data_IF_274530906679
#
_entry.id   IF_274530906679
#
_cell.length_a   1.000
_cell.length_b   1.000
_cell.length_c   1.000
_cell.angle_alpha   90.00
_cell.angle_beta   90.00
_cell.angle_gamma   90.00
#
_symmetry.space_group_name_H-M   'P 1'
#
loop_
_entity.id
_entity.type
_entity.pdbx_description
1 polymer ?
#
# COMPACT_ATOMS: atom_id res chain seq x y z
N UNK A 1 -17.61 -55.53 -22.38
CA UNK A 1 -17.47 -56.85 -22.33
C UNK A 1 -18.03 -57.55 -22.86
N UNK A 2 -18.63 -57.97 -24.16
CA UNK A 2 -19.57 -58.90 -24.57
C UNK A 2 -19.64 -60.05 -25.76
N UNK A 3 -18.45 -59.69 -26.00
CA UNK A 3 -17.78 -60.57 -27.70
C UNK A 3 -17.24 -62.18 -27.05
N UNK A 4 -17.24 -62.85 -26.33
CA UNK A 4 -16.92 -63.77 -26.19
C UNK A 4 -18.22 -64.74 -26.29
N UNK A 5 -18.14 -65.83 -28.08
CA UNK A 5 -19.19 -66.17 -28.16
C UNK A 5 -18.70 -67.94 -27.80
N UNK A 6 -20.02 -68.25 -26.99
CA UNK A 6 -20.16 -69.46 -26.33
C UNK A 6 -20.16 -70.66 -27.38
N UNK A 7 -20.24 -70.29 -28.58
CA UNK A 7 -20.21 -70.98 -29.56
C UNK A 7 -22.05 -71.91 -29.63
N UNK A 8 -22.08 -72.65 -30.33
CA UNK A 8 -23.00 -73.45 -30.66
C UNK A 8 -24.24 -73.95 -29.56
N UNK A 9 -24.84 -73.75 -29.05
CA UNK A 9 -26.04 -73.72 -28.50
C UNK A 9 -27.85 -74.23 -28.35
N UNK A 10 -28.16 -74.96 -27.77
CA UNK A 10 -29.92 -75.32 -27.81
C UNK A 10 -30.67 -74.70 -27.73
N UNK A 11 -30.92 -73.57 -28.58
CA UNK A 11 -31.76 -72.17 -28.60
C UNK A 11 -33.50 -72.45 -28.05
N UNK A 12 -33.99 -73.71 -28.47
CA UNK A 12 -35.36 -74.16 -27.47
C UNK A 12 -34.92 -75.97 -26.91
N UNK A 13 -34.44 -75.95 -25.96
CA UNK A 13 -34.17 -76.65 -25.19
C UNK A 13 -35.83 -77.60 -24.54
N UNK A 14 -35.90 -78.39 -25.00
CA UNK A 14 -37.40 -79.09 -24.87
C UNK A 14 -36.78 -80.59 -23.62
N UNK A 15 -36.01 -81.23 -23.86
CA UNK A 15 -34.87 -82.70 -23.34
C UNK A 15 -34.55 -82.20 -22.03
N UNK A 16 -34.39 -82.37 -21.03
CA UNK A 16 -33.60 -82.18 -20.15
C UNK A 16 -32.13 -82.56 -19.90
N UNK A 17 -31.45 -83.42 -21.22
CA UNK A 17 -30.14 -84.00 -21.70
C UNK A 17 -29.85 -82.25 -22.23
N UNK A 18 -30.71 -81.69 -23.19
CA UNK A 18 -30.93 -80.43 -23.85
C UNK A 18 -30.41 -79.13 -22.85
N UNK A 19 -30.78 -79.33 -21.50
CA UNK A 19 -30.87 -77.99 -20.89
C UNK A 19 -29.62 -78.47 -20.15
N UNK A 20 -29.40 -79.64 -19.75
CA UNK A 20 -28.21 -80.10 -19.02
C UNK A 20 -26.83 -79.32 -19.91
N UNK A 21 -26.59 -79.53 -21.35
CA UNK A 21 -25.65 -79.26 -22.18
C UNK A 21 -25.55 -77.30 -22.08
N UNK A 22 -26.52 -77.50 -22.41
CA UNK A 22 -26.59 -75.84 -22.21
C UNK A 22 -25.75 -74.83 -20.90
N UNK A 23 -26.48 -75.44 -19.86
CA UNK A 23 -25.85 -75.25 -18.47
C UNK A 23 -24.92 -75.64 -18.10
N UNK A 24 -24.30 -76.33 -18.35
CA UNK A 24 -22.46 -76.94 -18.71
C UNK A 24 -22.06 -76.32 -19.27
N UNK A 25 -22.50 -75.61 -20.38
CA UNK A 25 -21.46 -74.81 -21.20
C UNK A 25 -21.40 -73.48 -20.74
N UNK A 26 -22.50 -72.97 -20.01
CA UNK A 26 -22.37 -71.85 -18.96
C UNK A 26 -21.54 -71.99 -17.61
N UNK A 27 -21.69 -72.90 -17.02
CA UNK A 27 -20.57 -73.28 -15.99
C UNK A 27 -19.57 -73.34 -15.98
N UNK A 28 -18.76 -74.00 -17.36
CA UNK A 28 -17.10 -74.34 -17.62
C UNK A 28 -17.23 -72.80 -18.45
N UNK A 29 -18.09 -71.85 -18.93
CA UNK A 29 -17.43 -70.82 -18.87
C UNK A 29 -17.24 -69.76 -18.01
N UNK A 30 -17.83 -69.94 -16.87
CA UNK A 30 -17.98 -69.41 -15.12
C UNK A 30 -16.56 -69.68 -14.51
N UNK A 31 -16.30 -71.22 -15.00
CA UNK A 31 -15.38 -71.58 -14.25
C UNK A 31 -14.06 -71.22 -15.17
N UNK A 32 -13.97 -70.85 -16.45
CA UNK A 32 -12.99 -70.57 -17.46
C UNK A 32 -12.11 -69.10 -16.94
N UNK A 33 -13.28 -68.38 -16.43
CA UNK A 33 -12.94 -67.19 -16.06
C UNK A 33 -12.34 -66.60 -14.62
N UNK A 34 -12.43 -68.02 -13.78
CA UNK A 34 -11.42 -68.10 -12.38
C UNK A 34 -12.89 -67.93 -11.16
N UNK A 35 -13.92 -68.19 -11.51
CA UNK A 35 -15.20 -68.51 -10.65
C UNK A 35 -14.94 -69.73 -9.72
N UNK A 36 -14.55 -70.21 -8.87
CA UNK A 36 -14.93 -71.48 -7.97
C UNK A 36 -16.14 -71.73 -7.58
N UNK A 37 -17.61 -72.60 -8.82
CA UNK A 37 -18.31 -72.96 -8.07
C UNK A 37 -18.24 -74.08 -7.27
N UNK A 38 -19.07 -73.71 -5.60
CA UNK A 38 -18.94 -75.06 -5.21
C UNK A 38 -20.21 -75.18 -4.54
N UNK A 39 -20.50 -76.61 -4.60
CA UNK A 39 -22.17 -77.35 -4.63
C UNK A 39 -22.84 -76.89 -5.44
N UNK A 40 -22.58 -77.65 -6.77
CA UNK A 40 -23.35 -77.71 -7.78
C UNK A 40 -23.10 -79.29 -7.84
N UNK A 41 -24.10 -79.49 -8.05
CA UNK A 41 -24.79 -81.22 -8.17
C UNK A 41 -23.83 -82.31 -9.90
N UNK A 42 -23.55 -83.17 -9.48
CA UNK A 42 -23.06 -83.59 -10.95
C UNK A 42 -24.21 -83.17 -12.23
N UNK A 43 -23.59 -82.80 -13.03
CA UNK A 43 -24.40 -82.66 -14.21
C UNK A 43 -25.42 -80.97 -14.32
N UNK A 44 -25.26 -80.32 -13.49
CA UNK A 44 -25.93 -79.39 -13.13
C UNK A 44 -27.33 -79.77 -12.97
N UNK A 45 -27.49 -80.47 -12.36
CA UNK A 45 -29.03 -81.56 -12.22
C UNK A 45 -29.60 -80.10 -11.08
N UNK A 46 -29.19 -79.19 -10.19
CA UNK A 46 -29.47 -78.76 -8.81
C UNK A 46 -30.04 -77.85 -9.75
N UNK A 47 -29.45 -77.15 -10.84
CA UNK A 47 -29.65 -75.71 -11.47
C UNK A 47 -30.92 -76.33 -12.65
N UNK A 48 -31.28 -77.17 -13.79
CA UNK A 48 -31.82 -77.96 -14.31
C UNK A 48 -33.37 -78.09 -13.58
N UNK A 49 -33.43 -78.80 -12.15
CA UNK A 49 -34.26 -79.06 -11.20
C UNK A 49 -34.83 -77.34 -10.64
N UNK A 50 -34.31 -76.89 -10.47
CA UNK A 50 -34.93 -75.25 -10.09
C UNK A 50 -34.58 -75.21 -8.59
N UNK A 51 -33.55 -75.78 -7.47
CA UNK A 51 -33.27 -75.64 -6.47
C UNK A 51 -32.56 -73.99 -6.15
N UNK A 52 -33.68 -73.14 -5.98
CA UNK A 52 -33.70 -71.88 -5.82
C UNK A 52 -32.72 -71.30 -4.90
N UNK A 53 -32.08 -71.76 -3.85
CA UNK A 53 -30.90 -71.92 -2.55
C UNK A 53 -29.75 -72.28 -3.43
N UNK A 54 -29.62 -73.11 -4.41
CA UNK A 54 -28.34 -73.03 -5.29
C UNK A 54 -28.09 -72.13 -6.26
N UNK A 55 -28.69 -71.90 -7.37
CA UNK A 55 -29.15 -71.24 -7.51
C UNK A 55 -28.62 -69.86 -7.44
N UNK A 56 -29.36 -69.18 -6.14
CA UNK A 56 -29.08 -67.89 -5.67
C UNK A 56 -27.61 -68.06 -5.06
N UNK A 57 -26.98 -68.95 -4.59
CA UNK A 57 -25.96 -69.01 -4.58
C UNK A 57 -24.83 -68.94 -5.84
N UNK A 58 -25.11 -69.88 -6.34
CA UNK A 58 -24.32 -69.42 -7.64
C UNK A 58 -24.38 -67.86 -8.65
N UNK A 59 -25.48 -66.74 -8.75
CA UNK A 59 -25.89 -65.59 -8.78
C UNK A 59 -25.17 -64.84 -7.45
N UNK A 60 -25.28 -65.12 -6.44
CA UNK A 60 -24.23 -64.51 -5.64
C UNK A 60 -22.72 -64.47 -5.65
N UNK A 61 -22.64 -65.45 -6.16
CA UNK A 61 -20.79 -66.02 -6.34
C UNK A 61 -19.80 -65.36 -7.71
N UNK A 62 -21.30 -65.40 -8.90
CA UNK A 62 -20.98 -64.09 -9.88
C UNK A 62 -20.94 -62.70 -9.49
N UNK A 63 -21.73 -62.17 -8.74
CA UNK A 63 -21.77 -60.58 -8.21
C UNK A 63 -20.64 -60.60 -7.45
N UNK A 64 -20.52 -61.28 -6.73
CA UNK A 64 -19.08 -61.28 -6.15
C UNK A 64 -17.88 -60.87 -6.48
N UNK A 65 -17.77 -61.78 -7.51
CA UNK A 65 -16.59 -61.49 -8.18
C UNK A 65 -16.00 -60.71 -9.65
N UNK A 66 -17.77 -60.76 -9.82
CA UNK A 66 -17.53 -59.30 -11.33
C UNK A 66 -18.24 -58.11 -11.00
N UNK A 67 -18.45 -57.58 -9.80
CA UNK A 67 -18.38 -56.79 -9.50
C UNK A 67 -17.95 -55.90 -8.19
N UNK A 68 -17.64 -56.42 -7.13
CA UNK A 68 -16.95 -56.58 -5.94
C UNK A 68 -15.64 -56.65 -6.12
N UNK A 69 -15.09 -57.73 -6.94
CA UNK A 69 -13.82 -57.74 -6.41
C UNK A 69 -12.39 -57.16 -6.86
N UNK A 70 -13.15 -56.12 -7.69
CA UNK A 70 -12.28 -54.99 -8.02
C UNK A 70 -11.88 -54.31 -6.74
N UNK A 71 -12.77 -54.02 -5.60
CA UNK A 71 -12.88 -53.09 -4.41
C UNK A 71 -12.16 -53.85 -3.84
N UNK A 72 -11.82 -54.88 -3.61
CA UNK A 72 -11.03 -56.07 -2.58
C UNK A 72 -9.52 -55.85 -2.80
N UNK A 73 -9.17 -55.02 -1.83
CA UNK A 73 -8.17 -54.46 -1.71
C UNK A 73 -7.32 -55.59 -0.34
N UNK A 74 -5.70 -55.25 -0.36
CA UNK A 74 -5.64 -56.33 1.02
C UNK A 74 -5.67 -57.59 1.78
N UNK A 75 -5.89 -58.80 0.94
CA UNK A 75 -6.04 -59.87 1.23
C UNK A 75 -7.45 -60.17 2.04
N UNK A 76 -8.34 -59.60 2.21
CA UNK A 76 -9.80 -59.78 2.64
C UNK A 76 -10.72 -60.31 1.86
N UNK A 77 -11.90 -60.86 2.18
CA UNK A 77 -12.96 -61.37 1.90
C UNK A 77 -13.55 -60.04 0.73
N UNK A 78 -14.01 -60.08 -0.50
CA UNK A 78 -14.89 -59.68 -1.15
C UNK A 78 -16.12 -58.65 0.08
N UNK A 79 -16.53 -59.40 0.65
CA UNK A 79 -17.32 -58.90 1.55
C UNK A 79 -17.01 -57.63 2.61
N UNK A 80 -15.46 -58.10 3.13
CA UNK A 80 -15.08 -57.30 4.33
C UNK A 80 -13.98 -56.28 3.40
N UNK A 81 -14.02 -56.61 2.24
CA UNK A 81 -13.20 -55.52 1.65
C UNK A 81 -14.26 -54.12 1.28
N UNK A 82 -15.65 -54.14 0.99
CA UNK A 82 -16.17 -53.44 0.60
C UNK A 82 -17.13 -52.76 2.03
N UNK A 83 -16.97 -53.95 3.43
CA UNK A 83 -17.54 -53.23 4.81
C UNK A 83 -16.19 -51.98 4.97
N UNK A 84 -15.22 -52.56 4.48
CA UNK A 84 -13.84 -51.45 4.87
C UNK A 84 -13.89 -49.99 4.24
N UNK A 85 -14.01 -50.53 3.09
CA UNK A 85 -14.59 -49.39 1.74
C UNK A 85 -15.69 -48.42 2.44
N UNK A 86 -16.89 -48.84 3.11
CA UNK A 86 -17.97 -48.14 3.26
C UNK A 86 -17.89 -47.46 4.85
N UNK A 87 -17.03 -47.91 5.54
CA UNK A 87 -16.48 -47.48 6.93
C UNK A 87 -15.32 -46.49 6.57
N UNK A 88 -14.13 -46.23 5.37
CA UNK A 88 -13.42 -45.54 5.07
C UNK A 88 -13.90 -44.04 4.81
N UNK A 89 -15.17 -44.68 3.52
CA UNK A 89 -15.95 -43.00 3.20
C UNK A 89 -17.07 -42.53 4.01
N UNK A 90 -16.88 -43.29 5.50
CA UNK A 90 -18.04 -43.02 5.78
C UNK A 90 -17.54 -42.03 7.62
N UNK A 91 -15.90 -42.33 7.70
CA UNK A 91 -14.90 -42.01 8.61
C UNK A 91 -15.23 -40.69 9.00
N UNK A 92 -15.69 -39.16 8.13
CA UNK A 92 -15.72 -38.20 8.66
C UNK A 92 -17.04 -37.85 9.04
N UNK A 93 -17.72 -38.86 9.33
CA UNK A 93 -19.36 -38.60 9.90
C UNK A 93 -19.30 -39.48 11.17
N UNK A 94 -19.44 -38.69 11.79
CA UNK A 94 -19.10 -39.42 13.58
C UNK A 94 -20.60 -39.74 14.20
N UNK A 95 -21.50 -39.48 13.57
CA UNK A 95 -22.82 -40.00 13.85
C UNK A 95 -23.00 -41.61 12.99
N UNK A 96 -22.13 -42.04 11.91
CA UNK A 96 -22.38 -42.65 10.76
C UNK A 96 -21.41 -43.89 11.48
N UNK A 97 -21.86 -45.20 11.92
CA UNK A 97 -21.19 -46.15 12.37
C UNK A 97 -21.70 -47.64 11.25
N UNK A 98 -21.15 -47.41 10.20
CA UNK A 98 -20.97 -49.08 9.66
C UNK A 98 -20.75 -50.22 9.96
N UNK A 99 -21.19 -51.29 10.35
CA UNK A 99 -20.58 -52.43 11.07
C UNK A 99 -20.86 -53.44 10.30
N UNK A 100 -21.99 -53.54 9.54
CA UNK A 100 -22.35 -54.31 9.01
C UNK A 100 -23.18 -53.99 7.51
N UNK A 101 -23.52 -54.82 6.62
CA UNK A 101 -24.58 -55.02 5.50
C UNK A 101 -25.71 -54.95 5.90
N UNK A 102 -26.33 -55.12 6.95
CA UNK A 102 -28.00 -55.21 7.82
C UNK A 102 -28.56 -53.61 8.36
N UNK A 103 -28.21 -54.39 9.43
CA UNK A 103 -28.31 -53.02 10.76
C UNK A 103 -27.93 -51.82 10.42
N UNK A 104 -26.66 -51.65 10.14
CA UNK A 104 -26.20 -50.60 10.17
C UNK A 104 -26.47 -49.76 8.86
N UNK A 105 -27.12 -49.99 8.10
CA UNK A 105 -27.82 -48.93 7.02
C UNK A 105 -29.31 -49.07 6.71
N UNK A 106 -30.07 -49.29 8.25
CA UNK A 106 -31.21 -49.25 8.44
C UNK A 106 -31.90 -48.04 8.81
N UNK A 107 -31.12 -47.43 8.96
CA UNK A 107 -31.01 -45.80 9.83
C UNK A 107 -31.07 -44.91 8.75
N UNK A 108 -30.33 -45.37 7.50
CA UNK A 108 -30.08 -44.24 6.31
C UNK A 108 -29.05 -43.00 6.76
N UNK A 109 -28.70 -43.05 8.06
CA UNK A 109 -27.39 -42.25 7.90
C UNK A 109 -26.04 -42.49 6.75
N UNK A 110 -26.01 -43.67 6.99
CA UNK A 110 -24.60 -43.84 5.93
C UNK A 110 -24.80 -43.72 4.73
N UNK A 111 -26.08 -43.68 3.94
CA UNK A 111 -26.64 -43.13 2.56
C UNK A 111 -26.38 -41.44 2.61
N UNK A 112 -26.77 -40.80 3.28
CA UNK A 112 -27.20 -39.23 3.28
C UNK A 112 -26.65 -38.29 3.53
N UNK A 113 -26.42 -37.33 2.19
CA UNK A 113 -25.86 -36.36 2.19
C UNK A 113 -26.48 -34.74 3.28
N UNK A 114 -27.37 -35.70 3.83
CA UNK A 114 -27.98 -34.53 4.53
C UNK A 114 -27.25 -33.48 6.05
N UNK A 115 -26.74 -34.63 6.46
CA UNK A 115 -25.57 -34.24 7.31
C UNK A 115 -24.75 -33.53 7.23
N UNK A 116 -24.12 -33.46 6.07
CA UNK A 116 -22.44 -32.53 5.35
C UNK A 116 -23.86 -31.65 4.97
N UNK A 117 -24.80 -31.20 4.52
CA UNK A 117 -25.23 -29.62 3.88
C UNK A 117 -25.67 -28.83 5.89
N UNK A 118 -26.50 -29.72 6.96
CA UNK A 118 -26.95 -29.44 7.90
C UNK A 118 -25.12 -28.59 8.53
N UNK A 119 -23.90 -29.69 8.57
CA UNK A 119 -22.28 -29.04 9.31
C UNK A 119 -21.81 -27.94 8.51
N UNK A 120 -22.37 -27.47 7.42
CA UNK A 120 -21.48 -26.46 6.26
C UNK A 120 -22.43 -25.46 6.84
N UNK A 121 -24.12 -25.72 6.76
CA UNK A 121 -24.62 -24.29 7.47
C UNK A 121 -24.44 -23.81 8.93
N UNK A 122 -23.94 -24.69 9.27
CA UNK A 122 -23.65 -24.65 11.15
C UNK A 122 -22.49 -23.95 10.88
N UNK A 123 -21.24 -24.36 10.37
CA UNK A 123 -19.96 -23.77 9.92
C UNK A 123 -20.37 -22.44 9.35
N UNK A 124 -20.92 -21.85 8.23
CA UNK A 124 -21.12 -20.97 7.73
C UNK A 124 -22.05 -19.80 8.86
N UNK A 125 -22.38 -20.19 10.22
CA UNK A 125 -23.30 -19.45 11.10
C UNK A 125 -22.27 -18.91 12.14
N UNK A 126 -21.13 -20.30 12.74
CA UNK A 126 -20.40 -19.86 13.43
C UNK A 126 -19.66 -19.11 12.84
N UNK A 127 -18.76 -18.40 11.87
CA UNK A 127 -17.48 -18.07 10.95
C UNK A 127 -18.23 -16.77 11.57
N UNK A 128 -17.20 -15.61 11.88
CA UNK A 128 -16.93 -14.57 12.49
C UNK A 128 -16.15 -13.96 11.26
N UNK A 129 -16.44 -12.37 11.01
CA UNK A 129 -15.52 -11.79 10.29
C UNK A 129 -14.65 -10.38 10.90
N UNK A 130 -13.54 -10.95 10.87
CA UNK A 130 -12.34 -10.28 11.43
C UNK A 130 -12.13 -8.68 11.32
N UNK A 131 -13.12 -8.12 10.26
CA UNK A 131 -13.33 -6.94 10.09
C UNK A 131 -12.37 -6.25 8.90
N UNK A 132 -11.27 -7.13 8.95
CA UNK A 132 -10.24 -6.96 7.50
C UNK A 132 -10.77 -7.35 6.27
N UNK A 133 -10.45 -6.47 5.39
CA UNK A 133 -10.42 -6.73 3.75
C UNK A 133 -9.95 -7.99 3.54
N UNK A 134 -8.93 -8.39 3.82
CA UNK A 134 -8.31 -9.72 3.88
C UNK A 134 -8.76 -10.42 4.03
N UNK A 135 -9.26 -10.98 5.42
CA UNK A 135 -10.26 -12.29 5.55
C UNK A 135 -11.91 -12.17 4.85
N UNK A 136 -12.28 -10.93 4.92
CA UNK A 136 -13.65 -10.76 3.94
C UNK A 136 -13.24 -11.53 2.57
N UNK A 137 -12.09 -11.01 1.56
CA UNK A 137 -11.88 -11.34 0.16
C UNK A 137 -11.29 -12.78 0.47
N UNK A 138 -10.95 -13.68 1.58
CA UNK A 138 -10.50 -15.04 1.82
C UNK A 138 -11.85 -15.88 1.96
N UNK A 139 -12.83 -15.17 2.97
CA UNK A 139 -14.10 -15.87 2.55
C UNK A 139 -14.87 -15.96 1.86
N UNK A 140 -14.84 -14.91 1.00
CA UNK A 140 -15.38 -14.62 -0.50
C UNK A 140 -14.92 -15.91 -1.24
N UNK A 141 -13.23 -15.89 -1.59
CA UNK A 141 -12.76 -16.86 -2.32
C UNK A 141 -12.83 -18.38 -1.64
N UNK A 142 -12.58 -18.89 -0.68
CA UNK A 142 -13.63 -20.09 0.02
C UNK A 142 -14.73 -20.57 -0.41
N UNK A 143 -15.55 -19.50 -0.34
CA UNK A 143 -17.15 -19.63 -0.43
C UNK A 143 -16.90 -19.87 -1.99
N UNK A 144 -16.32 -19.11 -3.05
CA UNK A 144 -16.92 -19.33 -4.67
C UNK A 144 -16.02 -21.22 -4.71
N UNK A 145 -14.67 -21.21 -4.23
CA UNK A 145 -14.00 -22.65 -4.41
C UNK A 145 -15.02 -24.10 -3.87
N UNK A 146 -15.73 -24.16 -2.48
CA UNK A 146 -16.95 -24.22 -2.82
C UNK A 146 -18.25 -24.65 -3.86
N UNK A 147 -18.51 -23.74 -4.04
CA UNK A 147 -19.06 -23.27 -5.49
C UNK A 147 -18.89 -23.87 -6.61
N UNK A 148 -17.23 -24.15 -6.40
CA UNK A 148 -17.16 -24.84 -7.89
C UNK A 148 -16.78 -26.26 -7.95
N UNK A 149 -16.32 -26.80 -6.37
CA UNK A 149 -15.93 -27.91 -5.72
C UNK A 149 -17.55 -28.95 -5.27
N UNK A 150 -17.63 -28.57 -3.91
CA UNK A 150 -18.09 -29.50 -3.01
C UNK A 150 -19.79 -29.59 -3.38
N UNK A 151 -20.27 -28.17 -4.01
CA UNK A 151 -21.38 -27.89 -3.98
C UNK A 151 -22.24 -28.89 -5.51
N UNK A 152 -20.82 -29.16 -6.30
CA UNK A 152 -21.23 -29.64 -7.47
C UNK A 152 -21.30 -30.95 -7.54
N UNK A 153 -20.34 -31.35 -6.37
CA UNK A 153 -20.41 -33.15 -6.31
C UNK A 153 -21.38 -33.36 -5.91
N UNK A 154 -22.34 -32.50 -4.93
CA UNK A 154 -24.03 -32.60 -4.10
C UNK A 154 -24.75 -32.63 -5.08
N UNK A 155 -24.98 -31.58 -6.09
CA UNK A 155 -25.74 -31.88 -7.52
C UNK A 155 -25.60 -33.29 -7.90
N UNK A 156 -24.41 -33.30 -8.32
CA UNK A 156 -24.60 -34.80 -9.01
C UNK A 156 -25.08 -36.05 -7.88
N UNK A 157 -24.94 -35.78 -6.88
CA UNK A 157 -24.96 -36.89 -5.55
C UNK A 157 -26.63 -37.46 -6.19
N UNK A 158 -27.11 -36.19 -6.28
CA UNK A 158 -28.53 -36.21 -5.44
C UNK A 158 -29.46 -36.31 -6.93
N UNK A 159 -28.36 -36.08 -7.97
CA UNK A 159 -29.43 -36.43 -9.30
C UNK A 159 -29.17 -38.01 -9.48
N UNK A 160 -28.06 -38.58 -9.14
CA UNK A 160 -27.88 -39.66 -9.12
C UNK A 160 -28.52 -40.90 -8.12
N UNK A 161 -29.02 -40.15 -7.16
CA UNK A 161 -30.04 -41.14 -5.76
C UNK A 161 -31.26 -40.43 -6.56
N UNK A 162 -31.82 -39.98 -6.96
CA UNK A 162 -33.28 -39.37 -7.89
C UNK A 162 -33.47 -40.46 -8.72
N UNK A 163 -32.31 -40.81 -9.36
CA UNK A 163 -32.62 -41.59 -10.41
C UNK A 163 -31.80 -42.99 -10.27
N UNK A 164 -31.81 -43.68 -9.14
CA UNK A 164 -31.59 -44.57 -8.64
C UNK A 164 -32.89 -44.82 -8.33
N UNK A 165 -33.70 -44.32 -7.91
CA UNK A 165 -35.24 -44.76 -6.73
C UNK A 165 -35.62 -44.52 -7.84
N UNK A 166 -35.55 -44.01 -8.43
CA UNK A 166 -37.05 -44.05 -9.59
C UNK A 166 -36.56 -45.34 -10.98
N UNK A 167 -35.61 -45.68 -10.72
CA UNK A 167 -34.52 -47.15 -11.34
C UNK A 167 -35.56 -48.63 -10.53
N UNK A 168 -35.37 -48.13 -9.06
CA UNK A 168 -35.70 -48.92 -8.22
C UNK A 168 -37.10 -48.82 -7.96
N UNK A 169 -37.87 -47.98 -7.98
CA UNK A 169 -39.66 -48.38 -8.20
C UNK A 169 -39.77 -48.98 -9.58
N UNK A 170 -39.01 -48.42 -10.98
CA UNK A 170 -39.82 -48.97 -12.30
C UNK A 170 -39.10 -50.82 -12.23
N UNK A 171 -38.28 -51.02 -11.52
CA UNK A 171 -38.16 -52.56 -10.97
C UNK A 171 -38.98 -53.15 -10.77
N UNK A 172 -39.25 -52.50 -9.70
CA UNK A 172 -40.40 -53.08 -8.07
C UNK A 172 -41.79 -53.45 -8.87
N UNK A 173 -42.03 -52.35 -9.55
CA UNK A 173 -43.08 -52.50 -10.45
C UNK A 173 -43.61 -53.48 -11.53
N UNK A 174 -42.55 -53.61 -12.43
CA UNK A 174 -42.12 -54.41 -13.35
C UNK A 174 -42.32 -55.84 -12.95
N UNK A 175 -41.71 -56.29 -11.71
CA UNK A 175 -41.69 -57.55 -11.19
C UNK A 175 -42.83 -57.94 -10.13
N UNK A 176 -43.90 -56.67 -10.12
CA UNK A 176 -45.05 -57.09 -9.18
C UNK A 176 -44.63 -57.13 -7.75
N UNK A 177 -43.38 -56.39 -7.73
CA UNK A 177 -43.08 -56.91 -6.29
C UNK A 177 -43.22 -55.04 -5.03
N UNK A 178 -43.31 -55.23 -4.29
CA UNK A 178 -43.61 -54.60 -3.04
C UNK A 178 -42.95 -53.48 -3.61
N UNK A 179 -43.83 -52.02 -3.68
CA UNK A 179 -43.14 -50.36 -3.43
C UNK A 179 -41.98 -50.33 -2.83
N UNK A 180 -40.74 -50.00 -2.75
CA UNK A 180 -39.87 -49.69 -1.66
C UNK A 180 -40.42 -48.07 -1.16
N UNK A 181 -40.67 -47.77 0.10
CA UNK A 181 -40.53 -46.86 0.88
C UNK A 181 -39.72 -46.35 1.55
N UNK A 182 -39.08 -45.25 1.26
CA UNK A 182 -38.06 -44.96 2.09
C UNK A 182 -38.40 -44.55 3.96
N UNK A 183 -37.18 -44.70 4.53
CA UNK A 183 -38.16 -44.62 5.66
C UNK A 183 -38.19 -42.98 6.13
N UNK A 184 -38.89 -42.37 7.13
CA UNK A 184 -39.15 -41.27 7.64
C UNK A 184 -37.71 -40.32 7.58
N UNK A 185 -37.84 -39.44 6.81
CA UNK A 185 -36.72 -38.37 6.66
C UNK A 185 -35.82 -38.50 5.40
N UNK A 186 -36.07 -39.93 4.69
CA UNK A 186 -34.86 -40.41 3.74
C UNK A 186 -36.05 -40.38 2.37
N UNK A 187 -37.24 -39.45 2.17
CA UNK A 187 -38.16 -39.53 1.00
C UNK A 187 -36.94 -38.12 0.27
N UNK A 188 -37.18 -38.38 -0.94
CA UNK A 188 -36.97 -37.69 -1.74
C UNK A 188 -37.20 -35.98 -1.55
N UNK A 189 -38.04 -35.66 -1.43
CA UNK A 189 -39.00 -34.28 -0.61
C UNK A 189 -37.83 -33.91 0.38
N UNK A 190 -37.66 -34.63 1.45
CA UNK A 190 -36.97 -34.33 2.27
C UNK A 190 -35.71 -33.56 2.03
N UNK A 191 -35.29 -34.40 1.17
CA UNK A 191 -33.66 -34.40 0.21
C UNK A 191 -34.22 -32.63 -0.10
N UNK A 192 -35.21 -32.94 -0.81
CA UNK A 192 -35.59 -31.46 -1.82
C UNK A 192 -35.65 -30.16 -0.90
N UNK A 193 -36.33 -30.11 0.82
CA UNK A 193 -36.26 -29.36 1.39
C UNK A 193 -35.15 -29.24 1.85
N UNK A 194 -34.31 -30.00 2.82
CA UNK A 194 -32.93 -29.73 2.95
C UNK A 194 -31.85 -28.72 1.89
N UNK A 195 -32.38 -29.32 0.76
CA UNK A 195 -31.30 -28.22 -0.43
C UNK A 195 -31.93 -27.33 -0.77
N UNK A 196 -33.39 -26.91 -0.32
CA UNK A 196 -33.92 -25.82 0.07
C UNK A 196 -33.10 -24.38 0.99
N UNK A 197 -32.97 -25.17 2.19
CA UNK A 197 -32.19 -24.79 3.04
C UNK A 197 -30.79 -24.60 3.11
N UNK A 198 -30.55 -25.18 2.30
CA UNK A 198 -29.28 -24.99 2.20
C UNK A 198 -29.10 -23.49 0.90
N UNK A 199 -29.65 -23.75 0.01
CA UNK A 199 -30.18 -22.60 -0.60
C UNK A 199 -29.88 -21.53 0.08
N UNK A 200 -31.12 -21.40 1.15
CA UNK A 200 -31.49 -20.14 1.61
C UNK A 200 -30.14 -19.45 2.61
N UNK A 201 -29.51 -20.43 3.43
CA UNK A 201 -28.66 -20.45 3.89
C UNK A 201 -27.42 -19.98 3.21
N UNK A 202 -26.75 -20.44 1.68
CA UNK A 202 -25.83 -20.17 0.58
C UNK A 202 -25.69 -18.69 0.30
N UNK A 203 -27.67 -18.24 0.29
CA UNK A 203 -27.74 -16.78 -0.09
C UNK A 203 -27.73 -15.97 0.51
N UNK A 204 -27.90 -16.03 1.95
CA UNK A 204 -27.47 -15.64 3.29
C UNK A 204 -26.50 -15.12 2.98
N UNK A 205 -24.77 -16.30 3.62
CA UNK A 205 -23.44 -16.17 3.46
C UNK A 205 -23.22 -15.67 2.33
N UNK A 206 -23.48 -15.51 0.98
CA UNK A 206 -23.01 -15.08 -0.24
C UNK A 206 -23.64 -13.54 0.01
N UNK A 207 -24.81 -13.23 0.80
CA UNK A 207 -25.31 -11.30 0.80
C UNK A 207 -24.31 -11.02 2.36
N UNK A 208 -24.07 -11.64 3.06
CA UNK A 208 -23.47 -11.16 4.71
C UNK A 208 -21.89 -11.20 4.04
N UNK A 209 -21.16 -11.94 2.99
CA UNK A 209 -19.90 -11.88 3.14
C UNK A 209 -19.34 -10.88 1.92
N UNK A 210 -20.72 -10.17 0.63
CA UNK A 210 -20.70 -8.99 0.20
C UNK A 210 -20.94 -7.58 0.88
N UNK A 211 -21.78 -7.57 2.13
CA UNK A 211 -22.57 -6.57 2.83
C UNK A 211 -21.35 -5.90 3.23
N UNK A 212 -20.35 -7.13 4.01
CA UNK A 212 -19.13 -7.23 5.04
C UNK A 212 -18.31 -6.59 3.95
N UNK A 213 -17.77 -6.85 2.88
CA UNK A 213 -16.66 -5.73 1.99
C UNK A 213 -17.29 -4.39 1.60
N UNK A 214 -18.17 -4.21 1.24
CA UNK A 214 -18.87 -3.29 1.16
C UNK A 214 -19.06 -2.08 2.37
N UNK A 215 -19.02 -2.91 3.81
CA UNK A 215 -19.03 -2.04 4.82
C UNK A 215 -17.36 -1.93 4.95
N UNK A 216 -16.56 -2.33 4.69
CA UNK A 216 -14.81 -2.31 4.72
C UNK A 216 -14.91 -1.14 3.91
N UNK A 217 -14.71 -1.28 2.18
CA UNK A 217 -14.61 -0.28 1.59
C UNK A 217 -15.41 0.87 1.94
N UNK A 218 -16.54 1.27 2.58
CA UNK A 218 -16.84 2.18 2.76
C UNK A 218 -16.11 2.93 4.28
N UNK A 219 -16.09 2.13 4.99
CA UNK A 219 -15.12 2.50 6.44
C UNK A 219 -13.88 3.15 5.96
N UNK A 220 -13.13 2.25 4.97
CA UNK A 220 -11.75 2.81 4.82
C UNK A 220 -12.22 4.20 3.54
N UNK A 221 -13.03 4.41 2.98
CA UNK A 221 -13.27 5.92 2.05
C UNK A 221 -13.67 6.96 2.66
N UNK A 222 -13.85 6.95 4.36
CA UNK A 222 -14.35 7.69 5.38
C UNK A 222 -13.12 8.14 5.78
N UNK A 223 -12.49 6.83 6.75
CA UNK A 223 -11.34 7.00 7.08
C UNK A 223 -10.45 8.09 6.34
N UNK A 224 -9.97 7.77 5.19
CA UNK A 224 -9.06 8.20 4.41
C UNK A 224 -9.56 10.06 3.85
N UNK A 225 -10.85 9.95 3.58
CA UNK A 225 -11.66 11.77 3.41
C UNK A 225 -11.45 12.72 4.93
N UNK A 226 -11.69 11.81 5.84
CA UNK A 226 -11.77 12.54 7.14
C UNK A 226 -10.47 12.97 7.44
N UNK A 227 -9.21 12.26 7.14
CA UNK A 227 -8.13 12.47 7.44
C UNK A 227 -7.32 13.94 6.37
N UNK A 228 -7.90 13.38 5.15
CA UNK A 228 -7.61 14.79 4.14
C UNK A 228 -8.24 15.12 4.41
N UNK A 229 -9.54 16.12 4.57
CA UNK A 229 -9.94 16.94 4.45
C UNK A 229 -9.69 17.70 6.15
N UNK A 230 -9.08 16.80 7.37
CA UNK A 230 -8.77 17.28 8.56
C UNK A 230 -7.25 17.94 8.27
N UNK A 231 -6.81 17.50 7.39
CA UNK A 231 -5.46 17.86 6.74
C UNK A 231 -5.55 19.21 5.55
N UNK A 232 -6.09 19.40 4.88
CA UNK A 232 -6.30 20.52 4.05
C UNK A 232 -6.91 21.64 4.84
N UNK A 233 -7.72 21.44 5.70
CA UNK A 233 -8.28 22.42 6.99
C UNK A 233 -6.79 22.78 7.35
N UNK A 234 -6.14 22.01 7.94
CA UNK A 234 -4.84 22.63 8.52
C UNK A 234 -4.32 23.61 7.81
N UNK A 235 -3.74 22.90 6.57
CA UNK A 235 -3.02 23.82 5.78
C UNK A 235 -3.37 25.05 5.30
N UNK A 236 -4.49 24.76 4.76
CA UNK A 236 -5.54 26.36 4.56
C UNK A 236 -5.53 27.36 5.95
N UNK A 237 -5.51 26.79 6.89
CA UNK A 237 -5.71 27.32 8.50
C UNK A 237 -4.30 28.10 8.73
N UNK A 238 -3.12 27.67 7.86
CA UNK A 238 -1.96 27.68 8.51
C UNK A 238 -1.59 28.91 7.86
N UNK A 239 -1.93 29.03 6.29
CA UNK A 239 -1.67 30.03 5.30
C UNK A 239 -2.45 31.13 5.61
N UNK A 240 -3.78 31.08 6.06
CA UNK A 240 -4.03 32.25 6.53
C UNK A 240 -3.73 32.83 7.50
N UNK A 241 -3.05 32.53 8.52
CA UNK A 241 -2.35 32.91 9.81
C UNK A 241 -1.07 33.29 8.94
N UNK A 242 -0.45 32.83 8.15
CA UNK A 242 0.66 33.39 7.21
C UNK A 242 0.38 34.62 6.73
N UNK A 243 -0.50 35.15 6.53
CA UNK A 243 -1.03 35.70 5.65
C UNK A 243 -1.71 37.03 6.51
N UNK A 244 -2.13 36.63 7.68
CA UNK A 244 -2.43 37.96 8.96
C UNK A 244 -1.22 38.07 9.74
N UNK A 245 -0.36 37.51 9.86
CA UNK A 245 0.98 37.98 10.72
C UNK A 245 1.17 39.68 10.82
N UNK A 246 1.03 40.50 11.24
CA UNK A 246 0.83 41.74 11.50
C UNK A 246 1.81 41.95 12.84
N UNK A 247 2.82 43.34 12.74
CA UNK A 247 3.39 43.77 14.36
C UNK A 247 4.69 43.83 13.95
N UNK A 248 5.36 44.14 15.25
CA UNK A 248 6.56 44.50 15.42
C UNK A 248 7.40 43.41 14.64
N UNK A 249 8.67 43.03 13.79
CA UNK A 249 9.86 41.96 13.67
C UNK A 249 9.86 41.27 14.73
N UNK A 250 10.55 41.03 15.66
CA UNK A 250 10.41 40.21 16.88
C UNK A 250 9.41 39.49 16.67
N UNK A 251 7.44 40.18 17.04
CA UNK A 251 6.50 39.39 17.35
C UNK A 251 6.24 38.58 16.06
N UNK A 252 6.64 39.12 14.76
CA UNK A 252 6.47 37.92 13.66
C UNK A 252 7.49 36.88 13.44
N UNK A 253 8.43 36.88 13.57
CA UNK A 253 9.55 36.14 13.70
C UNK A 253 8.78 34.87 14.49
N UNK A 254 8.59 35.45 16.27
CA UNK A 254 7.95 34.36 16.85
C UNK A 254 6.64 33.49 16.41
N UNK A 255 5.94 34.40 15.84
CA UNK A 255 4.96 33.78 15.12
C UNK A 255 5.41 32.91 13.95
N UNK A 256 5.80 33.00 13.21
CA UNK A 256 6.60 32.63 12.27
C UNK A 256 7.16 30.82 12.38
N UNK A 257 7.86 31.16 13.09
CA UNK A 257 8.73 30.04 13.64
C UNK A 257 7.99 28.94 14.57
N UNK A 258 6.83 29.95 15.55
CA UNK A 258 5.67 29.06 16.06
C UNK A 258 4.71 28.11 14.69
N UNK A 259 4.74 28.49 13.67
CA UNK A 259 3.77 27.92 12.01
C UNK A 259 4.45 27.62 11.97
N UNK A 260 6.21 27.36 11.76
CA UNK A 260 7.14 26.76 11.02
C UNK A 260 6.91 25.22 11.87
N UNK A 261 7.17 25.40 13.12
CA UNK A 261 7.28 23.95 14.09
C UNK A 261 5.84 23.01 13.83
N UNK A 262 4.61 23.63 13.55
CA UNK A 262 3.22 22.97 13.13
C UNK A 262 3.26 22.81 12.24
N UNK A 263 3.83 23.33 11.07
CA UNK A 263 4.14 22.91 9.75
C UNK A 263 4.94 20.95 9.89
N UNK A 264 6.24 21.71 10.45
CA UNK A 264 7.41 20.30 10.76
C UNK A 264 5.98 18.94 11.53
N UNK A 265 5.22 19.00 12.30
CA UNK A 265 4.83 18.22 12.89
C UNK A 265 3.64 17.97 11.77
N UNK A 266 3.09 18.82 10.75
CA UNK A 266 2.11 18.14 9.64
C UNK A 266 2.58 17.30 8.68
N UNK A 267 4.29 17.09 8.70
CA UNK A 267 4.96 16.09 7.64
C UNK A 267 4.27 14.61 8.37
N UNK A 268 4.51 14.09 9.42
CA UNK A 268 3.57 13.21 10.58
C UNK A 268 2.62 12.58 9.71
N UNK A 269 1.40 13.52 9.80
CA UNK A 269 -0.21 13.43 9.57
C UNK A 269 -0.11 12.74 7.97
N UNK A 270 0.58 13.32 7.44
CA UNK A 270 0.45 13.44 5.91
C UNK A 270 1.09 12.16 5.46
N UNK A 271 1.75 11.34 6.00
CA UNK A 271 2.20 9.82 6.53
C UNK A 271 1.06 8.82 7.14
N UNK A 272 0.54 9.47 7.87
CA UNK A 272 -0.73 8.44 8.17
C UNK A 272 -1.97 8.48 7.37
N UNK A 273 -1.90 10.01 6.03
CA UNK A 273 -2.76 10.04 5.18
C UNK A 273 -2.44 9.15 3.96
N UNK A 274 -1.15 9.10 3.91
CA UNK A 274 -0.50 8.21 2.86
C UNK A 274 -0.50 6.71 3.16
N UNK A 275 -0.81 6.43 4.87
CA UNK A 275 -0.75 5.02 4.99
C UNK A 275 -2.32 4.68 4.73
N UNK A 276 -3.62 5.35 5.10
CA UNK A 276 -4.74 5.33 4.86
C UNK A 276 -5.04 5.37 2.99
N UNK A 277 -4.36 5.52 2.55
CA UNK A 277 -4.40 5.77 0.89
C UNK A 277 -4.19 4.19 0.77
N UNK A 278 -2.93 3.79 0.91
CA UNK A 278 -2.62 2.85 0.66
C UNK A 278 -2.92 1.37 1.62
N UNK A 279 -3.78 1.78 2.59
CA UNK A 279 -4.92 0.89 3.15
C UNK A 279 -6.67 0.55 1.74
N UNK A 280 -6.35 1.50 1.55
CA UNK A 280 -7.34 1.94 0.49
C UNK A 280 -7.49 1.24 -1.42
N UNK A 281 -5.67 1.48 -1.66
CA UNK A 281 -5.57 0.63 -2.97
C UNK A 281 -5.36 -1.15 -2.47
N UNK A 282 -5.23 -1.09 -1.43
CA UNK A 282 -5.28 -2.62 -1.21
C UNK A 282 -6.27 -3.21 -1.28
N UNK A 283 -7.42 -2.68 -0.70
CA UNK A 283 -8.79 -2.80 -0.60
C UNK A 283 -9.46 -2.56 -2.15
N UNK A 284 -8.52 -2.12 -3.14
CA UNK A 284 -9.30 -1.93 -4.53
C UNK A 284 -10.13 -1.02 -4.49
N UNK A 285 -10.15 0.22 -4.05
CA UNK A 285 -10.89 1.34 -3.59
C UNK A 285 -10.57 2.35 -4.91
N UNK A 286 -11.39 2.46 -5.81
CA UNK A 286 -11.05 3.70 -6.97
C UNK A 286 -11.55 4.51 -6.51
N UNK A 287 -12.60 4.71 -6.20
CA UNK A 287 -13.31 5.76 -6.15
C UNK A 287 -13.71 6.30 -4.73
N UNK A 288 -13.40 7.56 -4.24
CA UNK A 288 -13.86 8.37 -3.07
C UNK A 288 -14.94 9.49 -3.34
N UNK A 289 -16.01 9.39 -3.08
CA UNK A 289 -16.96 10.62 -2.92
C UNK A 289 -17.06 11.47 -2.23
N UNK A 290 -16.43 11.11 -0.83
CA UNK A 290 -16.04 12.00 0.62
C UNK A 290 -15.05 12.82 0.26
N UNK A 291 -13.86 12.72 -0.94
CA UNK A 291 -12.87 14.25 -0.82
C UNK A 291 -12.45 13.88 -1.83
N UNK A 292 -12.05 15.31 -2.40
CA UNK A 292 -11.59 15.56 -3.74
C UNK A 292 -10.10 15.31 -4.02
N UNK A 293 -9.72 15.68 -2.37
CA UNK A 293 -8.37 15.28 -2.31
C UNK A 293 -7.44 14.34 -2.28
N UNK A 294 -6.26 14.33 -3.39
CA UNK A 294 -5.47 13.17 -3.36
C UNK A 294 -4.36 13.26 -2.54
N UNK A 295 -3.67 12.19 -1.85
CA UNK A 295 -2.24 12.17 -1.05
C UNK A 295 -1.15 13.19 -1.71
N UNK A 296 -1.14 13.07 -3.10
CA UNK A 296 -0.43 13.83 -3.94
C UNK A 296 -0.74 15.49 -3.69
N UNK A 297 -1.92 15.67 -3.57
CA UNK A 297 -2.38 17.49 -3.86
C UNK A 297 -1.95 17.94 -2.66
N UNK A 298 -2.16 17.06 -1.64
CA UNK A 298 -1.72 17.36 -0.14
C UNK A 298 -0.04 17.68 0.00
N UNK A 299 0.34 16.86 -0.59
CA UNK A 299 1.97 16.65 -0.36
C UNK A 299 2.42 18.34 -1.07
N UNK A 300 2.20 17.97 -1.87
CA UNK A 300 2.25 19.12 -3.21
C UNK A 300 2.08 20.54 -2.51
N UNK A 301 0.57 20.42 -2.02
CA UNK A 301 0.74 21.73 -0.81
C UNK A 301 0.94 22.06 0.01
N UNK A 302 1.55 21.12 1.06
CA UNK A 302 2.43 21.16 1.91
C UNK A 302 3.89 21.65 1.81
N UNK A 303 4.58 21.20 0.57
CA UNK A 303 5.81 21.65 0.24
C UNK A 303 5.63 22.66 0.00
N UNK A 304 4.53 23.69 -1.42
CA UNK A 304 4.29 25.17 -1.30
C UNK A 304 4.06 26.18 -0.14
N UNK A 305 3.79 25.54 0.94
CA UNK A 305 3.40 26.38 1.95
C UNK A 305 4.56 26.47 2.72
N UNK A 306 5.61 25.20 2.94
CA UNK A 306 6.94 25.04 3.61
C UNK A 306 7.71 26.04 3.31
N UNK A 307 7.82 26.19 1.32
CA UNK A 307 8.70 27.01 0.69
C UNK A 307 8.56 28.58 1.35
N UNK A 308 6.72 28.71 1.23
CA UNK A 308 6.38 29.97 1.26
C UNK A 308 6.87 30.45 3.22
N UNK A 309 6.24 29.81 4.01
CA UNK A 309 6.93 30.15 5.36
C UNK A 309 8.52 30.52 5.68
N UNK A 310 9.48 29.52 4.95
CA UNK A 310 10.84 29.52 4.63
C UNK A 310 10.81 30.87 4.18
N UNK A 311 10.88 31.42 3.15
CA UNK A 311 10.70 32.95 2.31
C UNK A 311 10.56 34.07 3.45
N UNK A 312 9.26 33.67 4.13
CA UNK A 312 8.41 34.70 4.96
C UNK A 312 9.53 34.98 6.20
N UNK A 313 10.58 33.89 6.82
CA UNK A 313 11.37 33.53 7.59
C UNK A 313 13.05 34.19 7.62
N UNK A 314 12.63 34.09 5.77
CA UNK A 314 14.16 34.87 5.50
C UNK A 314 13.84 36.68 5.52
N UNK A 315 12.61 36.78 4.93
CA UNK A 315 12.35 37.90 4.53
C UNK A 315 12.20 38.93 5.92
N UNK A 316 11.64 38.28 6.97
CA UNK A 316 12.06 38.95 8.49
C UNK A 316 13.37 38.94 9.37
N UNK A 317 14.29 37.99 8.62
CA UNK A 317 15.83 38.12 9.25
C UNK A 317 16.47 39.19 8.90
N UNK A 318 16.13 39.14 7.18
CA UNK A 318 16.81 40.02 6.74
C UNK A 318 16.34 41.58 6.80
N UNK A 319 15.07 41.81 7.33
CA UNK A 319 14.78 42.90 7.58
C UNK A 319 14.73 43.35 8.98
N UNK A 320 15.64 42.58 9.81
CA UNK A 320 15.53 42.42 11.55
C UNK A 320 17.10 43.06 11.17
N UNK A 321 18.07 42.74 10.81
CA UNK A 321 19.48 42.97 9.43
C UNK A 321 19.57 44.06 9.84
N UNK A 322 18.44 44.63 8.28
CA UNK A 322 18.58 45.72 8.06
C UNK A 322 18.68 47.02 9.31
N UNK A 323 17.53 46.48 10.11
CA UNK A 323 16.93 47.88 10.81
C UNK A 323 18.75 47.86 12.24
N UNK A 324 18.91 46.97 12.35
CA UNK A 324 19.91 46.86 13.05
C UNK A 324 21.42 47.55 12.70
N UNK A 325 21.34 47.79 11.06
CA UNK A 325 22.67 48.47 10.45
C UNK A 325 22.37 49.88 10.08
N UNK A 326 22.82 50.76 11.27
CA UNK A 326 22.32 52.42 11.49
C UNK A 326 23.24 52.82 9.96
N UNK A 327 24.49 52.32 10.18
CA UNK A 327 25.52 53.15 9.62
C UNK A 327 25.33 52.87 7.91
N UNK A 328 24.51 52.79 7.32
CA UNK A 328 23.91 52.62 6.20
C UNK A 328 22.68 53.32 5.58
N UNK A 329 22.45 53.80 4.44
CA UNK A 329 21.40 54.48 3.74
C UNK A 329 20.60 53.79 3.43
N UNK A 330 19.29 54.17 3.58
CA UNK A 330 18.25 53.18 3.31
C UNK A 330 18.26 52.54 1.32
N UNK A 331 18.65 53.15 0.81
CA UNK A 331 19.20 53.14 -0.78
C UNK A 331 20.23 52.14 -0.53
N UNK A 332 21.30 52.06 -0.04
CA UNK A 332 22.25 51.16 -0.21
C UNK A 332 21.84 49.92 0.66
N UNK A 333 21.34 50.23 1.38
CA UNK A 333 20.16 49.09 2.09
C UNK A 333 19.46 47.92 1.02
N UNK A 334 18.66 48.64 0.37
CA UNK A 334 17.63 47.96 -0.58
C UNK A 334 18.97 47.80 -2.00
N UNK A 335 19.78 48.24 -1.90
CA UNK A 335 20.63 48.01 -3.32
C UNK A 335 21.11 46.64 -2.75
N UNK A 336 21.67 46.58 -1.76
CA UNK A 336 22.67 44.91 -0.83
C UNK A 336 21.54 43.95 -1.19
N UNK A 337 20.34 44.45 -0.54
CA UNK A 337 19.34 43.28 -0.41
C UNK A 337 19.12 42.76 -1.92
N UNK A 338 18.87 43.82 -3.01
CA UNK A 338 18.43 43.68 -3.91
C UNK A 338 19.53 42.83 -4.69
N UNK A 339 20.76 43.05 -4.46
CA UNK A 339 21.47 41.95 -5.46
C UNK A 339 22.18 40.36 -4.41
N UNK A 340 21.48 40.64 -3.32
CA UNK A 340 21.88 39.23 -2.80
C UNK A 340 20.59 38.63 -3.20
N UNK A 341 19.21 38.79 -3.49
CA UNK A 341 17.87 38.08 -3.95
C UNK A 341 18.58 37.75 -5.18
N UNK A 342 18.82 38.78 -5.99
CA UNK A 342 19.16 38.35 -7.44
C UNK A 342 19.93 37.36 -7.84
N UNK A 343 20.98 36.92 -7.03
CA UNK A 343 22.27 35.90 -6.83
C UNK A 343 21.82 34.88 -6.10
N UNK A 344 21.03 34.48 -5.15
CA UNK A 344 20.20 33.86 -4.05
C UNK A 344 19.44 32.94 -4.97
N UNK A 345 19.52 32.53 -6.31
CA UNK A 345 18.87 31.92 -7.06
C UNK A 345 17.39 30.45 -6.88
N UNK A 346 18.48 29.71 -5.43
CA UNK A 346 17.87 28.92 -5.35
C UNK A 346 16.39 29.53 -3.86
N UNK A 347 16.50 30.68 -3.39
CA UNK A 347 15.67 31.25 -2.32
C UNK A 347 16.43 30.40 -1.11
N UNK A 348 17.65 29.97 -0.83
CA UNK A 348 18.15 29.26 0.09
C UNK A 348 18.20 30.14 1.39
N UNK A 349 18.09 32.08 1.01
CA UNK A 349 18.68 32.89 2.14
C UNK A 349 20.08 32.57 2.32
N UNK A 350 21.18 32.37 1.57
CA UNK A 350 22.18 31.96 1.72
C UNK A 350 23.25 31.70 0.15
N UNK A 351 24.08 32.09 0.17
CA UNK A 351 24.82 32.27 -0.57
C UNK A 351 26.13 31.33 -1.15
N UNK A 352 26.45 30.78 -2.18
CA UNK A 352 27.22 29.47 -2.23
C UNK A 352 28.70 31.00 -2.93
N UNK A 353 29.88 30.21 -2.65
CA UNK A 353 31.14 30.78 -3.18
C UNK A 353 30.63 31.22 -4.64
N UNK A 354 30.04 30.78 -5.95
CA UNK A 354 30.55 31.07 -7.10
C UNK A 354 29.00 32.73 -6.86
N UNK A 355 27.89 32.44 -5.81
CA UNK A 355 27.29 33.92 -6.06
C UNK A 355 27.67 34.81 -4.86
N UNK A 356 28.24 34.55 -3.76
CA UNK A 356 29.11 35.53 -3.30
C UNK A 356 29.95 35.97 -4.50
N UNK A 357 30.56 35.71 -4.90
CA UNK A 357 32.21 35.89 -6.05
C UNK A 357 31.04 37.38 -7.22
N UNK A 358 29.62 36.47 -7.86
CA UNK A 358 28.97 37.08 -8.91
C UNK A 358 28.35 38.29 -8.29
N UNK A 359 27.76 38.53 -7.14
CA UNK A 359 27.76 39.29 -5.69
C UNK A 359 28.37 40.46 -6.02
N UNK A 360 29.70 40.21 -5.25
CA UNK A 360 31.03 41.04 -5.49
C UNK A 360 31.11 41.68 -6.10
N UNK A 361 31.20 41.10 -7.21
CA UNK A 361 31.19 41.64 -8.78
C UNK A 361 30.09 42.49 -9.49
N UNK A 362 29.16 42.54 -9.26
CA UNK A 362 27.85 43.04 -9.31
C UNK A 362 28.06 44.41 -8.61
N UNK A 363 28.60 44.19 -7.47
CA UNK A 363 28.65 45.74 -6.46
C UNK A 363 30.26 46.13 -6.74
N UNK A 364 31.21 46.06 -7.74
CA UNK A 364 32.47 46.90 -8.46
C UNK A 364 33.59 45.68 -7.65
N UNK A 365 33.12 45.20 -6.85
CA UNK A 365 34.05 44.69 -6.07
C UNK A 365 34.54 43.14 -6.50
N UNK A 366 35.84 43.20 -6.67
CA UNK A 366 36.72 41.72 -7.67
C UNK A 366 37.82 41.62 -6.76
N UNK A 367 37.76 40.27 -5.99
CA UNK A 367 38.91 39.62 -5.82
C UNK A 367 39.38 38.47 -6.49
N UNK A 368 40.34 37.43 -6.65
CA UNK A 368 41.11 37.04 -6.63
C UNK A 368 40.41 35.62 -6.23
N UNK A 369 40.08 34.42 -7.05
CA UNK A 369 39.17 32.98 -6.81
C UNK A 369 39.37 32.27 -5.56
N UNK A 370 40.95 32.82 -5.10
CA UNK A 370 42.02 31.75 -3.84
C UNK A 370 41.47 33.28 -3.01
N UNK A 371 41.71 34.27 -2.86
CA UNK A 371 41.06 35.10 -1.99
C UNK A 371 39.79 35.00 -1.77
N UNK A 372 39.07 34.99 -2.79
CA UNK A 372 37.03 34.45 -2.52
C UNK A 372 36.61 33.06 -1.80
N UNK A 373 38.12 32.21 -1.60
CA UNK A 373 37.52 31.23 -1.17
C UNK A 373 37.80 31.24 0.43
N UNK A 374 38.91 32.02 1.14
CA UNK A 374 39.27 32.38 1.97
C UNK A 374 38.66 33.39 2.92
N UNK A 375 38.06 34.22 1.91
CA UNK A 375 36.58 35.24 2.64
C UNK A 375 35.36 34.63 2.72
N UNK A 376 35.20 33.37 1.93
CA UNK A 376 33.74 32.79 2.05
C UNK A 376 33.97 31.88 3.07
N UNK A 377 34.75 31.13 3.76
CA UNK A 377 35.43 30.30 4.72
C UNK A 377 35.21 31.13 5.78
N UNK A 378 35.92 32.15 6.06
CA UNK A 378 36.25 33.04 7.28
C UNK A 378 34.69 33.56 7.79
N UNK A 379 33.53 34.03 6.73
CA UNK A 379 32.29 34.43 6.73
C UNK A 379 31.57 33.30 7.33
N UNK A 380 32.04 31.82 6.71
CA UNK A 380 31.28 30.59 7.45
C UNK A 380 31.47 30.30 8.66
N UNK A 381 32.66 30.81 9.05
CA UNK A 381 33.22 30.36 10.72
C UNK A 381 32.50 31.03 11.41
N UNK A 382 32.12 32.57 11.19
CA UNK A 382 31.93 33.44 12.03
C UNK A 382 30.11 33.41 12.33
N UNK A 383 29.81 32.87 10.96
CA UNK A 383 28.41 33.12 11.13
C UNK A 383 27.54 31.73 10.57
N UNK A 384 28.62 30.26 10.76
CA UNK A 384 27.86 29.70 10.17
C UNK A 384 27.76 29.32 8.59
N UNK A 385 27.32 29.96 8.07
CA UNK A 385 26.56 30.63 6.70
C UNK A 385 26.77 32.10 6.10
N UNK A 386 26.74 31.81 4.88
CA UNK A 386 27.16 33.15 4.19
C UNK A 386 25.18 33.48 3.76
N UNK A 387 24.67 34.07 5.08
CA UNK A 387 23.53 34.61 5.56
C UNK A 387 23.85 36.27 4.86
N UNK A 388 22.42 36.42 4.81
CA UNK A 388 22.72 38.16 4.48
C UNK A 388 22.79 39.03 5.28
N UNK A 389 22.97 38.81 6.68
CA UNK A 389 23.89 39.15 7.95
C UNK A 389 25.38 39.02 7.41
N UNK A 390 25.98 38.29 7.31
CA UNK A 390 26.97 37.78 7.24
C UNK A 390 27.42 39.14 5.78
N UNK A 391 26.75 39.04 4.54
CA UNK A 391 26.88 39.72 3.50
C UNK A 391 27.10 41.08 3.48
N UNK A 392 26.10 41.72 4.46
CA UNK A 392 26.50 42.95 4.99
C UNK A 392 27.25 43.49 5.84
N UNK A 393 27.75 42.76 7.18
CA UNK A 393 28.58 42.79 7.53
C UNK A 393 29.82 42.83 7.00
N UNK A 394 30.07 41.64 6.07
CA UNK A 394 30.80 41.90 4.78
C UNK A 394 31.66 43.51 4.50
N UNK A 395 30.08 43.78 3.62
CA UNK A 395 30.22 44.99 2.72
C UNK A 395 30.21 46.58 3.58
N UNK A 396 29.78 46.39 4.60
CA UNK A 396 30.24 47.03 5.78
C UNK A 396 31.85 47.21 6.16
N UNK A 397 32.52 46.18 6.43
CA UNK A 397 33.36 46.01 6.20
C UNK A 397 34.65 46.43 5.51
N UNK A 398 34.17 46.72 4.35
CA UNK A 398 34.94 46.95 2.67
C UNK A 398 34.43 48.31 2.84
N UNK A 399 33.54 48.71 3.18
CA UNK A 399 32.89 50.03 2.79
C UNK A 399 33.11 51.38 4.12
N UNK A 400 33.65 50.86 5.19
CA UNK A 400 33.85 51.35 6.05
C UNK A 400 34.92 52.21 6.09
N UNK A 401 35.27 53.25 5.84
CA UNK A 401 36.78 54.09 5.26
C UNK A 401 37.63 53.79 6.52
N UNK A 402 38.32 53.10 6.11
CA UNK A 402 39.90 52.24 6.76
C UNK A 402 40.75 53.46 6.88
N UNK A 403 40.37 54.59 6.76
CA UNK A 403 41.52 56.06 6.67
C UNK A 403 41.29 56.44 7.91
N UNK A 404 42.48 56.00 8.50
CA UNK A 404 42.69 56.81 9.64
C UNK A 404 43.39 58.09 9.74
N UNK A 405 42.44 59.11 10.86
CA UNK A 405 43.32 60.57 10.85
C UNK A 405 45.11 60.32 10.90
N UNK A 406 45.86 59.38 11.47
CA UNK A 406 47.11 59.39 11.17
C UNK A 406 47.39 59.05 9.77
N UNK A 407 46.84 57.98 8.37
CA UNK A 407 47.45 58.24 7.60
C UNK A 407 47.03 59.09 6.62
N UNK A 408 46.12 59.66 6.85
CA UNK A 408 45.27 60.91 6.22
C UNK A 408 46.39 62.53 6.76
N UNK A 409 47.04 62.34 7.51
CA UNK A 409 48.03 62.83 7.69
C UNK A 409 49.78 62.84 7.30
N UNK A 410 49.65 61.71 7.40
CA UNK A 410 50.97 61.24 6.77
C UNK A 410 50.67 61.35 4.97
N UNK A 411 49.81 61.13 4.38
CA UNK A 411 49.64 61.71 3.14
C UNK A 411 49.59 63.06 2.84
N UNK A 412 48.85 64.38 3.69
CA UNK A 412 49.14 65.33 3.11
C UNK A 412 50.35 65.70 3.70
N UNK A 413 51.16 65.01 4.44
CA UNK A 413 52.76 65.45 4.94
C UNK A 413 53.73 64.71 3.56
N UNK A 414 53.25 63.95 3.05
CA UNK A 414 54.08 63.49 1.55
C UNK A 414 53.73 64.36 0.37
N UNK A 415 52.59 65.26 0.61
CA UNK A 415 52.21 66.33 -0.53
C UNK A 415 52.77 67.71 -0.05
N UNK A 416 53.01 67.66 0.56
CA UNK A 416 54.30 68.79 2.10
C UNK A 416 55.42 69.21 1.63
N UNK A 417 55.89 67.55 1.35
CA UNK A 417 57.33 67.61 1.43
C UNK A 417 57.84 67.31 2.69
N UNK A 418 57.10 67.35 4.03
CA UNK A 418 57.59 67.10 5.37
C UNK A 418 57.41 68.95 5.93
N UNK A 419 56.54 69.60 5.17
CA UNK A 419 56.10 71.16 5.75
C UNK A 419 54.97 71.23 6.40
N UNK A 420 54.42 71.46 7.42
CA UNK A 420 53.88 72.04 8.19
C UNK A 420 52.60 72.51 7.75
N UNK A 421 52.48 72.42 6.55
CA UNK A 421 51.61 73.23 5.26
C UNK A 421 51.61 72.52 3.83
N UNK A 422 50.75 72.99 3.38
CA UNK A 422 50.27 73.04 2.03
C UNK A 422 50.38 74.16 0.80
N UNK A 423 50.82 74.44 -0.13
CA UNK A 423 50.40 75.52 -0.99
C UNK A 423 49.50 74.21 -2.41
N UNK A 424 48.95 75.53 -3.18
CA UNK A 424 47.90 75.02 -4.19
C UNK A 424 48.97 74.55 -5.11
N UNK A 425 50.17 75.10 -4.88
CA UNK A 425 51.23 74.59 -5.98
C UNK A 425 51.51 72.93 -6.09
N UNK A 426 51.17 72.53 -4.59
CA UNK A 426 51.53 71.12 -3.92
C UNK A 426 50.21 70.51 -4.00
N UNK A 427 49.42 71.30 -4.32
CA UNK A 427 48.22 70.38 -4.63
C UNK A 427 48.00 69.87 -5.48
N UNK A 428 48.44 70.97 -6.26
CA UNK A 428 48.53 70.28 -7.89
C UNK A 428 50.06 69.53 -8.77
N UNK A 429 50.52 69.73 -7.91
CA UNK A 429 51.86 68.48 -8.22
C UNK A 429 51.57 67.45 -7.27
N UNK A 430 50.42 67.29 -6.49
CA UNK A 430 49.50 66.05 -6.17
C UNK A 430 48.36 65.42 -6.86
N UNK A 431 48.78 66.18 -8.67
CA UNK A 431 47.39 65.58 -9.24
C UNK A 431 46.35 65.91 -8.41
N UNK A 432 45.80 66.41 -7.67
CA UNK A 432 44.67 66.63 -6.98
C UNK A 432 43.70 66.70 -7.94
N UNK A 433 42.21 66.53 -8.44
CA UNK A 433 41.21 67.16 -9.05
C UNK A 433 40.83 68.30 -8.88
N UNK A 434 40.53 69.37 -9.85
CA UNK A 434 40.64 70.83 -9.69
C UNK A 434 39.43 70.99 -8.47
N UNK A 435 38.42 69.98 -8.99
CA UNK A 435 36.85 70.48 -7.50
C UNK A 435 37.52 70.72 -6.45
N UNK A 436 38.38 69.17 -6.15
CA UNK A 436 39.08 69.13 -4.80
C UNK A 436 39.61 70.37 -3.94
N UNK A 437 40.39 70.54 -5.48
CA UNK A 437 41.47 71.83 -4.95
C UNK A 437 41.13 73.08 -4.56
N UNK A 438 39.70 73.58 -4.93
CA UNK A 438 39.03 74.51 -4.94
C UNK A 438 38.60 74.40 -3.15
N UNK A 439 37.94 73.24 -2.95
CA UNK A 439 36.81 72.73 -1.74
C UNK A 439 37.79 72.82 -0.70
N UNK A 440 39.16 72.05 -0.99
CA UNK A 440 40.47 72.33 -0.04
C UNK A 440 40.68 73.90 0.37
N UNK A 441 40.60 74.27 -0.59
CA UNK A 441 41.41 76.10 -0.65
C UNK A 441 40.05 77.14 0.15
N UNK A 442 38.79 76.29 0.31
CA UNK A 442 37.87 76.95 1.50
C UNK A 442 37.27 76.46 2.39
N UNK A 443 37.92 74.88 2.53
CA UNK A 443 37.73 74.42 4.14
C UNK A 443 38.89 74.10 5.29
N UNK A 444 39.95 74.58 4.18
CA UNK A 444 41.58 74.81 5.34
C UNK A 444 41.48 75.90 6.09
N UNK A 445 42.21 76.28 6.90
CA UNK A 445 42.74 77.54 7.85
C UNK A 445 43.99 77.94 6.99
N UNK A 446 43.81 79.09 6.69
CA UNK A 446 45.12 79.27 5.72
C UNK A 446 45.51 80.70 6.54
N UNK A 447 47.24 80.86 6.29
CA UNK A 447 47.84 81.96 6.65
C UNK A 447 48.80 82.52 5.58
N UNK A 448 48.64 83.77 5.49
CA UNK A 448 49.45 84.49 4.45
C UNK A 448 51.64 84.14 4.83
N UNK A 449 51.93 83.52 4.10
CA UNK A 449 53.44 83.84 4.38
C UNK A 449 54.09 85.28 4.02
N UNK A 450 55.30 85.40 4.85
CA UNK A 450 56.37 86.46 4.72
C UNK A 450 56.28 87.02 2.87
N UNK A 451 56.06 86.26 2.03
CA UNK A 451 56.34 86.44 0.76
C UNK A 451 54.70 86.53 -0.27
N UNK A 452 53.44 86.82 0.83
CA UNK A 452 52.05 86.64 0.47
C UNK A 452 51.64 85.66 -0.54
N UNK A 453 51.81 84.42 -0.10
CA UNK A 453 51.24 83.04 -1.24
C UNK A 453 50.42 82.90 0.66
N UNK A 454 49.43 82.16 0.15
CA UNK A 454 48.59 81.61 0.93
C UNK A 454 49.23 80.04 0.88
N UNK A 455 49.00 79.42 2.38
CA UNK A 455 49.73 78.28 3.06
C UNK A 455 48.44 77.80 3.89
N UNK A 456 48.40 76.73 3.52
CA UNK A 456 46.93 76.03 4.24
C UNK A 456 47.41 74.87 4.95
N UNK A 457 47.10 75.07 6.31
CA UNK A 457 47.28 73.97 7.30
C UNK A 457 46.48 72.73 7.59
N UNK A 458 46.95 71.91 7.01
CA UNK A 458 46.05 70.45 6.92
C UNK A 458 46.33 70.18 7.97
N UNK A 459 47.15 70.56 9.26
CA UNK A 459 47.24 69.67 10.41
C UNK A 459 46.01 70.09 11.41
N UNK A 460 45.67 71.30 11.48
CA UNK A 460 44.87 71.80 12.01
C UNK A 460 43.44 71.71 11.20
N UNK A 461 43.39 71.80 9.86
CA UNK A 461 42.07 71.00 9.49
C UNK A 461 41.95 69.73 9.69
N UNK A 462 42.58 69.08 9.74
CA UNK A 462 42.26 67.25 10.23
C UNK A 462 41.92 67.23 11.56
N UNK A 463 42.66 67.80 12.49
CA UNK A 463 42.22 68.17 13.59
C UNK A 463 40.75 68.66 14.30
N UNK A 464 40.14 69.81 13.02
CA UNK A 464 38.81 70.25 13.25
C UNK A 464 37.92 69.12 12.71
N UNK A 465 38.41 68.55 11.75
CA UNK A 465 37.13 67.34 11.00
C UNK A 465 37.48 65.89 12.03
N UNK A 466 37.81 65.60 12.16
CA UNK A 466 38.30 64.63 13.06
C UNK A 466 37.96 64.48 14.60
N UNK A 467 38.02 65.80 14.92
CA UNK A 467 37.21 66.13 16.55
C UNK A 467 35.78 65.66 17.03
#
# INVERSE_FOLDING_TARGET
>A
MGDTSLGRYNKNPRMRVQKAENVNKALEFITSRGVKLTNIGPEASDIIDGNLKLILGMIWTLILRFTIADISEEGLSAKEGLLLWCQRKTEPYKEVDVQDFSTSWSDGLALFVRYTLSETQSQWEATIFSGSYVDAKQQSSDFTTYKQTTKRTWVTERQDVATLFGNVQTKLKTYGLREYVPPPGFALSDLDDAWKELLASEASRSRAINAQIRHIKETLRKKYADLANAFERRLHAISTELTAIEGSLESQQEQVQQIQTRLDALSDVLADVASAEAECGSANVEENDYTVFTCQDLEFELELLTQSVAKKIAFIDNQIVSRNMTNLTPAQLEQFESTFRYFDKDESNTLSVSELAAALASLGIVYTDEDMVFIFEELTEAYGAVTFEAFINLLVDITEDQTSPEQLREAFRGIATDKPFVTELDLRIAHLPAPAIEYLREAMPSASNDTGEPEYDYERWLDDVFA
#
